data_IF_964900098105
#
_entry.id   IF_964900098105
#
_cell.length_a   1.000
_cell.length_b   1.000
_cell.length_c   1.000
_cell.angle_alpha   90.00
_cell.angle_beta   90.00
_cell.angle_gamma   90.00
#
_symmetry.space_group_name_H-M   'P 1'
#
loop_
_entity.id
_entity.type
_entity.pdbx_description
1 polymer ?
#
# COMPACT_ATOMS: atom_id res chain seq x y z
N UNK A 1 -2.08 -8.34 -2.52
CA UNK A 1 -3.27 -6.84 -3.21
C UNK A 1 -4.32 -7.80 -3.47
N UNK A 2 -5.55 -7.05 -3.37
CA UNK A 2 -6.84 -7.67 -3.80
C UNK A 2 -6.87 -7.11 -5.17
N UNK A 3 -7.58 -7.64 -6.25
CA UNK A 3 -8.40 -6.55 -7.76
C UNK A 3 -9.76 -6.64 -7.59
N UNK A 4 -10.64 -5.81 -7.15
CA UNK A 4 -12.24 -6.14 -6.88
C UNK A 4 -12.59 -4.83 -7.64
N UNK A 5 -14.16 -5.89 -8.58
CA UNK A 5 -14.88 -5.02 -9.58
C UNK A 5 -16.10 -5.25 -9.15
N UNK A 6 -17.40 -4.47 -8.98
CA UNK A 6 -18.28 -4.77 -8.79
C UNK A 6 -18.68 -5.49 -7.14
N UNK A 7 -18.24 -4.79 -6.39
CA UNK A 7 -17.72 -5.87 -4.82
C UNK A 7 -17.76 -7.58 -5.04
N UNK A 8 -17.02 -7.81 -6.58
CA UNK A 8 -16.84 -8.87 -6.18
C UNK A 8 -14.88 -9.22 -6.27
N UNK A 9 -14.10 -9.90 -5.71
CA UNK A 9 -12.66 -10.44 -6.04
C UNK A 9 -12.80 -10.67 -7.23
N UNK A 10 -11.72 -10.17 -8.54
CA UNK A 10 -11.37 -10.80 -9.82
C UNK A 10 -10.19 -11.30 -9.96
N UNK A 11 -8.83 -10.91 -9.07
CA UNK A 11 -7.95 -11.52 -9.23
C UNK A 11 -7.23 -10.97 -8.05
N UNK A 12 -5.80 -11.46 -7.13
CA UNK A 12 -4.90 -11.65 -6.52
C UNK A 12 -3.41 -11.72 -6.58
N UNK A 13 -2.80 -10.46 -6.07
CA UNK A 13 -1.25 -10.46 -6.38
C UNK A 13 -0.72 -10.27 -4.75
N UNK A 14 0.15 -11.72 -4.25
CA UNK A 14 0.87 -11.92 -2.99
C UNK A 14 2.06 -12.86 -3.81
N UNK A 15 3.41 -11.92 -3.65
CA UNK A 15 4.16 -12.04 -3.69
C UNK A 15 5.34 -12.05 -2.61
N UNK A 16 6.15 -12.72 -2.67
CA UNK A 16 7.45 -12.37 -1.45
C UNK A 16 8.65 -12.11 -2.25
N UNK A 17 8.89 -10.55 -2.35
CA UNK A 17 10.18 -9.92 -2.94
C UNK A 17 11.47 -9.95 -2.78
N UNK A 18 12.77 -10.43 -3.43
CA UNK A 18 14.07 -10.05 -3.09
C UNK A 18 14.04 -9.44 -3.59
N UNK A 19 15.28 -8.60 -3.06
CA UNK A 19 15.68 -7.72 -3.48
C UNK A 19 17.39 -7.76 -3.51
N UNK A 20 18.13 -7.40 -4.32
CA UNK A 20 19.19 -7.64 -4.29
C UNK A 20 20.20 -6.60 -3.19
N UNK A 21 20.46 -7.07 -1.82
CA UNK A 21 20.95 -6.68 -0.67
C UNK A 21 21.11 -7.76 0.44
N UNK A 22 22.30 -7.15 1.25
CA UNK A 22 22.45 -7.59 2.21
C UNK A 22 21.22 -7.44 3.92
N UNK A 23 20.22 -8.05 3.42
CA UNK A 23 19.36 -6.81 4.25
C UNK A 23 18.87 -8.34 5.03
N UNK A 24 19.51 -8.16 6.48
CA UNK A 24 19.08 -9.77 7.65
C UNK A 24 17.93 -9.71 8.15
N UNK A 25 16.91 -10.17 8.35
CA UNK A 25 15.85 -10.37 9.22
C UNK A 25 15.91 -10.41 10.50
N UNK A 26 15.67 -9.78 11.32
CA UNK A 26 15.66 -9.57 12.68
C UNK A 26 14.86 -11.12 12.79
N UNK A 27 15.19 -11.48 14.40
CA UNK A 27 14.63 -12.50 15.41
C UNK A 27 13.20 -11.68 14.95
N UNK A 28 13.02 -10.52 15.72
CA UNK A 28 11.32 -9.64 16.11
C UNK A 28 10.82 -9.69 14.71
N UNK A 29 11.44 -8.82 13.86
CA UNK A 29 10.55 -8.40 12.60
C UNK A 29 9.71 -9.73 12.10
N UNK A 30 10.95 -11.33 11.64
CA UNK A 30 10.50 -12.44 11.48
C UNK A 30 9.57 -12.78 12.13
N UNK A 31 9.83 -12.82 13.75
CA UNK A 31 8.43 -13.32 14.13
C UNK A 31 7.13 -12.37 14.20
N UNK A 32 6.97 -11.53 13.79
CA UNK A 32 5.87 -10.04 13.87
C UNK A 32 5.08 -10.72 12.27
N UNK A 33 5.79 -10.65 11.05
CA UNK A 33 5.54 -10.72 9.95
C UNK A 33 5.71 -12.43 9.72
N UNK A 34 5.87 -13.02 10.60
CA UNK A 34 5.35 -14.85 9.68
C UNK A 34 7.08 -15.23 8.75
N UNK A 35 7.91 -13.94 8.74
CA UNK A 35 9.41 -14.48 7.70
C UNK A 35 9.35 -15.90 8.14
N UNK A 36 9.90 -16.49 6.87
CA UNK A 36 10.46 -17.66 7.15
C UNK A 36 11.34 -17.85 5.69
N UNK A 37 12.87 -17.44 6.32
CA UNK A 37 13.92 -18.00 5.34
C UNK A 37 13.68 -18.96 3.94
N UNK A 38 13.47 -20.06 4.40
CA UNK A 38 13.21 -21.30 3.64
C UNK A 38 12.12 -21.21 2.69
N UNK A 39 10.73 -20.72 3.20
CA UNK A 39 9.78 -20.28 2.20
C UNK A 39 10.34 -19.21 1.33
N UNK A 40 10.59 -18.12 2.13
CA UNK A 40 11.27 -16.91 0.92
C UNK A 40 12.73 -17.63 -0.26
N UNK A 41 13.29 -18.17 0.19
CA UNK A 41 14.55 -18.68 -0.64
C UNK A 41 13.67 -19.45 -1.49
N UNK A 42 12.65 -20.19 -1.65
CA UNK A 42 11.63 -21.10 -2.14
C UNK A 42 10.74 -20.22 -3.09
N UNK A 43 10.13 -19.36 -2.40
CA UNK A 43 8.89 -18.75 -2.96
C UNK A 43 9.09 -17.17 -3.79
N UNK A 44 10.13 -16.42 -3.15
CA UNK A 44 10.38 -15.03 -3.41
C UNK A 44 11.06 -14.98 -4.69
N UNK A 45 10.90 -13.74 -5.79
CA UNK A 45 11.00 -13.18 -6.89
C UNK A 45 11.76 -12.16 -6.83
N UNK A 46 12.37 -11.69 -7.73
CA UNK A 46 13.08 -10.50 -8.61
C UNK A 46 12.26 -9.41 -8.11
N UNK A 47 12.54 -8.79 -7.01
CA UNK A 47 11.51 -6.97 -7.33
C UNK A 47 10.73 -6.64 -8.76
N UNK A 48 11.80 -6.47 -9.17
CA UNK A 48 11.63 -5.74 -10.96
C UNK A 48 11.13 -6.68 -11.68
N UNK A 49 10.72 -8.21 -11.44
CA UNK A 49 10.07 -8.99 -12.12
C UNK A 49 8.24 -8.99 -11.59
N UNK A 50 8.30 -7.94 -10.68
CA UNK A 50 6.68 -7.92 -9.76
C UNK A 50 6.67 -6.65 -9.52
N UNK A 51 7.28 -5.93 -10.08
CA UNK A 51 7.16 -4.17 -10.08
C UNK A 51 5.89 -3.80 -10.82
N UNK A 52 6.41 -4.77 -12.16
CA UNK A 52 5.64 -3.71 -13.21
C UNK A 52 3.96 -4.28 -13.22
N UNK A 53 3.64 -5.28 -12.41
CA UNK A 53 2.24 -5.72 -12.12
C UNK A 53 1.77 -4.84 -11.02
N UNK A 54 2.62 -4.56 -10.23
CA UNK A 54 1.82 -4.09 -8.86
C UNK A 54 1.49 -2.94 -9.50
N UNK A 55 2.85 -1.92 -10.52
CA UNK A 55 2.47 -0.11 -10.69
C UNK A 55 0.91 -0.12 -11.41
N UNK A 56 0.66 -1.35 -12.63
CA UNK A 56 -0.55 -1.05 -12.77
C UNK A 56 -1.49 -1.53 -12.39
N UNK A 57 -1.58 -2.27 -11.57
CA UNK A 57 -2.71 -2.46 -10.95
C UNK A 57 -2.95 -1.27 -9.93
N UNK A 58 -2.01 -0.49 -9.52
CA UNK A 58 -2.14 0.60 -8.78
C UNK A 58 -2.53 2.11 -9.78
N UNK A 59 -1.86 2.04 -11.22
CA UNK A 59 -2.22 2.76 -12.21
C UNK A 59 -3.56 2.75 -12.77
N UNK A 60 -4.11 1.74 -13.17
CA UNK A 60 -5.09 0.89 -14.16
C UNK A 60 -6.63 1.00 -12.96
N UNK A 61 -6.49 1.30 -11.48
CA UNK A 61 -7.46 1.40 -10.32
C UNK A 61 -8.02 2.37 -10.47
N UNK A 62 -9.25 2.97 -9.98
CA UNK A 62 -10.08 3.83 -9.76
C UNK A 62 -9.50 3.95 -8.39
N UNK A 63 -9.90 3.54 -7.33
CA UNK A 63 -9.48 3.35 -5.88
C UNK A 63 -8.11 2.30 -5.27
N UNK A 64 -7.36 2.91 -4.47
CA UNK A 64 -6.34 2.20 -3.77
C UNK A 64 -6.75 2.10 -2.76
N UNK A 65 -7.70 1.39 -2.37
CA UNK A 65 -8.05 1.01 -0.65
C UNK A 65 -7.06 0.10 0.15
N UNK A 66 -7.00 0.48 1.23
CA UNK A 66 -5.88 -0.18 2.18
C UNK A 66 -5.56 0.66 4.11
N UNK A 67 -5.20 0.08 4.55
CA UNK A 67 -4.82 0.61 6.35
C UNK A 67 -3.55 1.39 6.55
N UNK A 68 -3.98 2.44 7.01
CA UNK A 68 -2.17 2.89 6.76
C UNK A 68 -1.78 3.07 5.47
N UNK A 69 -2.27 3.18 4.31
CA UNK A 69 -1.72 3.58 3.04
C UNK A 69 -1.49 5.08 2.90
N UNK A 70 -2.17 5.81 2.91
CA UNK A 70 -1.23 7.18 3.05
C UNK A 70 0.22 7.58 3.81
N UNK A 71 -0.13 6.71 5.24
CA UNK A 71 1.14 6.59 6.30
C UNK A 71 2.35 6.16 5.98
N UNK A 72 2.00 5.23 5.60
CA UNK A 72 3.49 3.61 5.18
C UNK A 72 3.34 3.39 3.97
N UNK A 73 2.23 2.97 2.96
CA UNK A 73 2.87 2.32 1.84
C UNK A 73 2.66 2.76 0.86
N UNK A 74 2.02 4.15 0.64
CA UNK A 74 2.63 4.90 -0.15
C UNK A 74 4.31 5.56 -0.30
N UNK A 75 4.68 5.58 0.94
CA UNK A 75 5.89 5.92 0.63
C UNK A 75 6.54 5.04 0.27
N UNK A 76 6.44 3.68 0.57
CA UNK A 76 7.36 2.74 0.03
C UNK A 76 7.26 2.71 -1.70
N UNK A 77 5.89 2.61 -1.82
CA UNK A 77 5.46 2.63 -3.18
C UNK A 77 6.23 3.88 -3.77
N UNK A 78 5.87 4.70 -3.78
CA UNK A 78 7.13 6.17 -4.19
C UNK A 78 8.30 5.64 -4.66
N UNK A 79 8.86 5.30 -3.52
CA UNK A 79 10.02 4.85 -3.36
C UNK A 79 10.55 3.71 -4.61
N UNK A 80 9.63 2.40 -4.91
CA UNK A 80 9.95 1.87 -5.91
C UNK A 80 9.83 2.29 -7.20
N UNK A 81 8.67 3.05 -7.32
CA UNK A 81 8.04 4.11 -8.56
C UNK A 81 9.47 4.64 -9.13
N UNK A 82 10.48 5.44 -7.99
CA UNK A 82 11.52 6.52 -8.26
C UNK A 82 12.63 5.35 -8.86
N UNK A 83 13.16 4.13 -8.34
CA UNK A 83 13.48 3.26 -9.09
C UNK A 83 13.89 3.17 -10.47
N UNK A 84 12.40 2.84 -11.05
CA UNK A 84 11.93 2.96 -12.40
C UNK A 84 11.43 3.77 -12.89
N UNK A 85 11.69 5.20 -12.60
CA UNK A 85 10.91 6.29 -13.82
C UNK A 85 9.63 6.64 -13.43
N UNK A 86 9.14 6.00 -12.78
CA UNK A 86 7.59 5.91 -13.18
C UNK A 86 6.89 7.20 -12.04
N UNK A 87 6.10 7.71 -12.60
CA UNK A 87 5.13 8.25 -11.92
C UNK A 87 3.94 7.99 -10.92
N UNK A 88 3.73 8.73 -9.99
CA UNK A 88 3.13 8.02 -8.41
C UNK A 88 2.25 9.11 -8.00
N UNK A 89 2.60 10.47 -8.44
CA UNK A 89 1.51 11.46 -7.01
C UNK A 89 0.12 11.53 -7.75
N UNK A 90 -0.64 10.56 -8.59
CA UNK A 90 -1.66 10.99 -8.96
C UNK A 90 -2.56 9.41 -7.96
N UNK A 91 -1.57 8.70 -7.55
CA UNK A 91 -1.88 7.51 -6.54
C UNK A 91 -2.58 7.73 -5.21
N UNK A 92 -2.17 9.14 -4.19
CA UNK A 92 -2.21 9.88 -3.28
C UNK A 92 -3.72 10.80 -3.62
N UNK A 93 -4.03 10.47 -4.84
CA UNK A 93 -5.63 11.16 -5.02
C UNK A 93 -6.52 10.23 -5.20
N UNK A 94 -6.10 8.80 -5.47
CA UNK A 94 -6.84 7.79 -5.26
C UNK A 94 -7.16 6.72 -4.28
N UNK A 95 -6.30 7.03 -3.11
CA UNK A 95 -6.26 6.87 -2.38
C UNK A 95 -7.16 6.66 -0.97
N UNK A 96 -7.93 5.67 -0.33
CA UNK A 96 -8.78 5.56 0.63
C UNK A 96 -8.13 4.45 1.72
N UNK A 97 -7.50 5.66 2.84
CA UNK A 97 -7.23 5.03 3.92
C UNK A 97 -8.11 4.88 5.14
N UNK A 98 -8.57 3.24 5.39
CA UNK A 98 -9.24 2.65 6.24
C UNK A 98 -8.63 3.28 8.07
N UNK A 99 -7.57 3.44 8.19
CA UNK A 99 -7.08 3.65 9.13
C UNK A 99 -7.78 5.19 10.04
N UNK A 100 -7.44 6.33 8.39
CA UNK A 100 -7.70 7.58 8.73
C UNK A 100 -9.53 7.85 8.50
N UNK A 101 -10.26 7.53 7.90
CA UNK A 101 -11.60 6.45 8.42
C UNK A 101 -12.21 6.23 9.61
N UNK A 102 -11.77 5.28 9.94
CA UNK A 102 -11.67 4.73 11.74
C UNK A 102 -11.82 5.49 12.12
N UNK A 103 -10.78 6.61 12.35
CA UNK A 103 -10.29 7.55 13.38
C UNK A 103 -11.32 8.81 13.35
N UNK A 104 -11.56 9.30 12.16
CA UNK A 104 -12.45 9.87 11.89
C UNK A 104 -14.05 9.80 12.50
N UNK A 105 -14.40 8.48 12.67
CA UNK A 105 -15.63 8.09 12.93
C UNK A 105 -15.84 7.84 14.56
N UNK A 106 -14.31 7.40 15.11
CA UNK A 106 -14.24 6.76 16.68
C UNK A 106 -14.27 8.63 17.53
N UNK A 107 -14.00 9.91 16.29
CA UNK A 107 -13.54 10.63 17.37
C UNK A 107 -14.88 12.10 16.90
N UNK A 108 -15.90 11.10 16.25
CA UNK A 108 -16.95 11.87 15.53
C UNK A 108 -16.50 13.04 14.92
N UNK A 109 -15.67 12.97 14.14
CA UNK A 109 -15.08 14.04 13.10
C UNK A 109 -15.23 13.30 11.50
N UNK A 110 -16.24 12.92 10.97
CA UNK A 110 -16.41 12.13 9.89
C UNK A 110 -16.56 13.14 8.58
N UNK A 111 -16.09 12.98 7.41
CA UNK A 111 -15.82 13.44 6.13
C UNK A 111 -17.14 14.71 5.74
N UNK A 112 -16.59 15.49 5.84
CA UNK A 112 -17.43 16.24 5.37
C UNK A 112 -16.86 17.74 4.17
N UNK A 113 -17.08 17.09 2.66
CA UNK A 113 -16.65 17.60 1.66
C UNK A 113 -16.76 18.56 1.17
N UNK A 114 -18.17 19.58 1.89
CA UNK A 114 -17.77 21.19 2.09
C UNK A 114 -16.58 21.67 2.77
N UNK A 115 -16.00 21.35 3.59
CA UNK A 115 -14.79 21.71 4.67
C UNK A 115 -13.68 21.88 3.61
N UNK A 116 -13.20 20.48 3.70
CA UNK A 116 -12.35 19.90 2.60
C UNK A 116 -12.07 19.07 2.07
N UNK A 117 -11.12 19.12 1.04
CA UNK A 117 -10.84 17.80 -0.14
C UNK A 117 -10.70 16.47 1.04
N UNK A 118 -11.22 15.41 0.65
CA UNK A 118 -10.97 13.84 0.81
C UNK A 118 -9.70 13.71 1.18
N UNK A 119 -8.79 13.88 0.55
CA UNK A 119 -7.49 13.46 0.55
C UNK A 119 -6.66 14.61 1.97
N UNK A 120 -7.06 16.02 2.01
CA UNK A 120 -6.33 16.73 3.14
C UNK A 120 -7.39 16.14 4.59
N UNK A 121 -8.61 15.82 4.15
CA UNK A 121 -9.28 14.85 5.49
C UNK A 121 -8.77 13.77 6.13
N UNK A 122 -8.28 13.21 5.26
CA UNK A 122 -7.50 12.00 5.60
C UNK A 122 -6.07 11.70 5.98
N UNK A 123 -5.57 13.38 5.66
CA UNK A 123 -4.24 13.30 6.23
C UNK A 123 -4.28 13.86 7.46
N UNK A 124 -5.46 14.66 7.87
CA UNK A 124 -5.71 15.35 9.66
C UNK A 124 -5.99 14.23 10.04
N UNK A 125 -6.57 13.26 9.47
CA UNK A 125 -7.18 12.08 10.45
C UNK A 125 -6.22 11.52 10.97
N UNK A 126 -5.06 10.75 10.23
CA UNK A 126 -3.73 10.14 9.92
C UNK A 126 -2.53 11.21 11.30
N UNK A 127 -2.81 12.34 11.40
CA UNK A 127 -2.42 13.15 12.24
C UNK A 127 -2.94 13.41 13.97
N UNK A 128 -4.12 12.94 13.94
CA UNK A 128 -4.33 13.21 15.28
C UNK A 128 -4.18 11.59 16.01
#
# INVERSE_FOLDING_TARGET
MLKVEDGRLKDSVDEMLKWDSDLKISKEAARITGYNQFVFDKKARPEKEVFQTVYDWLDDSDYIVGHNILGFDLYLMRGWCKMYDKPYNHFFKKAVDTMALARGLKIEMPFKSQENSFLEYQYKMISL
#
